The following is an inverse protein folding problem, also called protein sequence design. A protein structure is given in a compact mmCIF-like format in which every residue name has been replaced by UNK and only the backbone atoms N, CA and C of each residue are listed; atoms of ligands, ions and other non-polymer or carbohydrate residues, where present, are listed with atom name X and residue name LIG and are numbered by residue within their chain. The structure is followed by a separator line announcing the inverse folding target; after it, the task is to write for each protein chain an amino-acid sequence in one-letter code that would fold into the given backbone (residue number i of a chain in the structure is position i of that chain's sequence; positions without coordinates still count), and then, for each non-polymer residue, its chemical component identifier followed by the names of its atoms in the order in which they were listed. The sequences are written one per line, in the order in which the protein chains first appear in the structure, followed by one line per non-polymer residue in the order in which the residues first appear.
data_IF_645045145978
#
_entry.id   IF_645045145978
#
_cell.length_a   1.000
_cell.length_b   1.000
_cell.length_c   1.000
_cell.angle_alpha   90.00
_cell.angle_beta   90.00
_cell.angle_gamma   90.00
#
_symmetry.space_group_name_H-M   'P 1'
#
loop_
_entity.id
_entity.type
_entity.pdbx_description
1 polymer ?
#
# COMPACT_ATOMS: atom_id res chain seq x y z
N UNK A 1 -6.50 19.85 -8.85
CA UNK A 1 -6.48 19.20 -8.14
C UNK A 1 -6.50 17.93 -7.49
N UNK A 2 -5.67 17.18 -7.27
CA UNK A 2 -5.78 15.71 -7.17
C UNK A 2 -6.58 15.07 -6.03
N UNK A 3 -7.57 14.52 -6.83
CA UNK A 3 -8.90 14.13 -6.02
C UNK A 3 -8.33 13.43 -4.64
N UNK A 4 -8.94 13.23 -3.69
CA UNK A 4 -8.68 12.02 -2.35
C UNK A 4 -8.41 10.63 -3.17
N UNK A 5 -9.28 10.11 -4.13
CA UNK A 5 -9.07 8.59 -4.41
C UNK A 5 -7.74 8.47 -5.43
N UNK A 6 -7.47 9.61 -6.08
CA UNK A 6 -6.39 9.71 -7.02
C UNK A 6 -4.83 9.65 -5.77
N UNK A 7 -4.92 10.64 -4.91
CA UNK A 7 -3.62 10.36 -3.62
C UNK A 7 -3.76 8.83 -2.90
N UNK A 8 -4.94 8.30 -2.95
CA UNK A 8 -5.04 6.92 -2.45
C UNK A 8 -4.86 6.38 -3.02
N UNK A 9 -4.94 5.81 -4.46
CA UNK A 9 -4.14 5.14 -5.33
C UNK A 9 -2.88 5.14 -5.44
N UNK A 10 -2.48 6.45 -5.58
CA UNK A 10 -0.41 6.51 -5.59
C UNK A 10 0.26 6.17 -4.07
N UNK A 11 -0.41 5.94 -3.01
CA UNK A 11 -0.16 5.71 -2.08
C UNK A 11 0.03 4.24 -1.93
N UNK A 12 -1.34 3.39 -2.15
CA UNK A 12 -1.35 2.06 -2.49
C UNK A 12 -0.54 1.92 -3.49
N UNK A 13 0.16 2.48 -4.47
CA UNK A 13 1.15 1.44 -5.41
C UNK A 13 2.36 1.80 -4.23
N UNK A 14 3.25 2.90 -3.98
CA UNK A 14 4.20 2.96 -2.87
C UNK A 14 3.96 1.58 -1.92
N UNK A 15 2.77 1.56 -1.32
CA UNK A 15 2.30 0.53 -0.25
C UNK A 15 3.07 -1.18 -1.06
N UNK A 16 2.42 -1.26 -2.10
CA UNK A 16 2.80 -2.31 -2.77
C UNK A 16 4.21 -2.90 -3.34
N UNK A 17 4.95 -2.09 -2.94
CA UNK A 17 6.72 -1.62 -3.40
C UNK A 17 7.51 -1.99 -2.07
N UNK A 18 6.64 -2.36 -1.14
CA UNK A 18 7.17 -2.32 -0.05
C UNK A 18 7.11 -4.11 0.54
N UNK A 19 7.68 -5.22 0.57
CA UNK A 19 7.92 -6.27 0.86
C UNK A 19 8.24 -6.21 2.44
N UNK A 20 7.46 -7.43 2.89
CA UNK A 20 8.04 -7.98 3.90
C UNK A 20 9.41 -8.57 3.72
N UNK A 21 10.33 -8.85 4.45
CA UNK A 21 11.87 -9.42 4.64
C UNK A 21 11.47 -10.76 5.16
N UNK A 22 10.67 -11.11 5.66
CA UNK A 22 10.71 -12.68 6.13
C UNK A 22 9.63 -13.08 5.20
N UNK A 23 8.75 -12.69 4.71
CA UNK A 23 8.06 -13.34 3.61
C UNK A 23 8.03 -12.56 2.31
N UNK A 24 7.66 -13.15 0.95
CA UNK A 24 7.74 -12.62 -0.67
C UNK A 24 6.38 -11.54 -1.20
N UNK A 25 5.87 -11.12 0.42
CA UNK A 25 4.65 -10.55 0.28
C UNK A 25 5.05 -8.72 0.36
N UNK A 26 4.01 -8.64 -0.20
CA UNK A 26 3.85 -7.08 0.17
C UNK A 26 2.57 -6.84 1.14
N UNK A 27 3.30 -5.87 1.80
CA UNK A 27 2.56 -4.84 2.93
C UNK A 27 1.16 -4.78 2.89
N UNK A 28 1.10 -4.60 2.34
CA UNK A 28 -0.61 -4.13 1.56
C UNK A 28 -1.26 -5.32 1.27
N UNK A 29 -0.99 -6.32 0.52
CA UNK A 29 -1.42 -7.23 0.55
C UNK A 29 -1.62 -8.56 1.97
N UNK A 30 -0.83 -8.24 2.62
CA UNK A 30 -1.00 -8.90 3.68
C UNK A 30 -1.86 -8.75 4.76
N UNK A 31 -2.38 -6.92 5.32
CA UNK A 31 -3.53 -6.14 5.53
C UNK A 31 -2.63 -5.80 6.79
N UNK A 32 -1.38 -6.04 7.00
CA UNK A 32 -0.85 -5.04 8.16
C UNK A 32 -1.25 -3.36 8.34
N UNK A 33 -1.93 -2.97 6.90
CA UNK A 33 -2.26 -1.28 7.16
C UNK A 33 -3.46 -1.57 7.02
N UNK A 34 -4.04 -1.84 8.49
CA UNK A 34 -5.05 -1.50 8.79
C UNK A 34 -6.17 0.40 8.73
N UNK A 35 -6.56 0.06 7.65
CA UNK A 35 -7.98 1.39 7.83
C UNK A 35 -7.31 2.49 7.05
N UNK A 36 -7.92 2.85 5.89
CA UNK A 36 -8.35 4.02 5.45
C UNK A 36 -9.72 4.31 4.99
#
# INVERSE_FOLDING_TARGET
MASLDEIKEEVIKVLKQIYDPEIPVNIYDLGLIYGV
#
